data_IF_325355996736
#
_entry.id   IF_325355996736
#
_cell.length_a   1.000
_cell.length_b   1.000
_cell.length_c   1.000
_cell.angle_alpha   90.00
_cell.angle_beta   90.00
_cell.angle_gamma   90.00
#
_symmetry.space_group_name_H-M   'P 1'
#
loop_
_entity.id
_entity.type
_entity.pdbx_description
1 polymer ?
#
# COMPACT_ATOMS: atom_id res chain seq x y z
N UNK A 1 -18.99 -12.01 -9.34
CA UNK A 1 -19.64 -10.96 -8.49
C UNK A 1 -21.23 -10.47 -9.12
N UNK A 2 -20.80 -10.85 -10.77
CA UNK A 2 -22.42 -10.91 -11.31
C UNK A 2 -23.11 -12.28 -11.09
N UNK A 3 -22.58 -13.19 -10.81
CA UNK A 3 -22.97 -14.59 -10.65
C UNK A 3 -23.71 -14.28 -9.31
N UNK A 4 -23.63 -13.63 -8.31
CA UNK A 4 -23.78 -13.84 -7.03
C UNK A 4 -23.81 -14.97 -6.04
N UNK A 5 -22.94 -15.78 -6.43
CA UNK A 5 -22.25 -16.63 -5.81
C UNK A 5 -21.65 -16.98 -4.75
N UNK A 6 -22.16 -17.92 -3.78
CA UNK A 6 -21.12 -18.33 -2.18
C UNK A 6 -21.64 -17.29 -1.33
N UNK A 7 -21.22 -16.63 -0.29
CA UNK A 7 -21.58 -15.75 1.06
C UNK A 7 -21.14 -14.84 0.98
N UNK A 8 -19.70 -14.54 0.44
CA UNK A 8 -19.09 -13.59 0.40
C UNK A 8 -19.38 -12.30 0.21
N UNK A 9 -19.33 -12.42 -1.33
CA UNK A 9 -19.93 -11.45 -2.37
C UNK A 9 -21.08 -10.26 -2.16
N UNK A 10 -22.27 -11.39 -2.41
CA UNK A 10 -23.77 -11.26 -1.71
C UNK A 10 -23.65 -10.43 -0.16
N UNK A 11 -22.91 -11.15 0.79
CA UNK A 11 -22.92 -10.34 1.83
C UNK A 11 -22.50 -8.58 1.56
N UNK A 12 -21.33 -8.69 1.61
CA UNK A 12 -20.37 -7.29 0.77
C UNK A 12 -21.34 -6.17 0.28
N UNK A 13 -22.04 -6.90 -1.34
CA UNK A 13 -22.86 -6.28 -2.02
C UNK A 13 -24.22 -5.67 -0.93
N UNK A 14 -25.01 -6.36 -0.05
CA UNK A 14 -25.97 -6.17 0.40
C UNK A 14 -25.73 -5.32 1.78
N UNK A 15 -24.66 -5.50 2.43
CA UNK A 15 -24.19 -5.05 3.64
C UNK A 15 -22.67 -4.21 3.57
N UNK A 16 -22.07 -3.16 2.43
CA UNK A 16 -21.54 -2.58 2.42
C UNK A 16 -20.91 -1.50 3.66
N UNK A 17 -21.96 -0.97 4.42
CA UNK A 17 -20.84 -0.42 5.42
C UNK A 17 -20.45 -0.82 6.46
N UNK A 18 -21.09 -2.61 6.76
CA UNK A 18 -20.38 -3.61 7.48
C UNK A 18 -19.04 -4.04 7.43
N UNK A 19 -18.35 -3.71 6.17
CA UNK A 19 -17.12 -4.47 5.92
C UNK A 19 -16.35 -3.41 5.30
N UNK A 20 -16.75 -2.07 4.38
CA UNK A 20 -15.92 -1.12 3.77
C UNK A 20 -15.67 -0.08 5.00
N UNK A 21 -14.75 0.50 5.06
CA UNK A 21 -14.71 1.91 5.56
C UNK A 21 -14.43 2.68 4.53
N UNK A 22 -15.41 3.95 4.65
CA UNK A 22 -14.85 4.88 4.05
C UNK A 22 -13.75 5.71 3.77
N UNK A 23 -13.38 6.24 2.74
CA UNK A 23 -12.32 6.53 2.09
C UNK A 23 -11.95 8.31 2.80
N UNK A 24 -11.14 8.59 3.76
CA UNK A 24 -11.05 9.65 4.38
C UNK A 24 -10.58 10.93 3.74
N UNK A 25 -11.53 11.67 3.69
CA UNK A 25 -11.17 13.05 3.58
C UNK A 25 -10.26 13.72 2.82
N UNK A 26 -9.30 13.34 3.91
CA UNK A 26 -7.62 13.62 3.59
C UNK A 26 -7.32 13.09 2.39
N UNK A 27 -7.59 12.09 2.52
CA UNK A 27 -7.20 10.73 1.05
C UNK A 27 -7.68 11.05 0.07
N UNK A 28 -8.94 11.55 -0.19
CA UNK A 28 -9.59 12.05 -0.89
C UNK A 28 -8.69 13.35 -1.88
N UNK A 29 -8.70 14.64 -0.69
CA UNK A 29 -8.23 15.39 -1.08
C UNK A 29 -6.72 15.55 -1.79
N UNK A 30 -5.89 14.66 -0.77
CA UNK A 30 -4.80 14.12 -1.83
C UNK A 30 -4.09 13.84 -2.51
N UNK A 31 -4.92 12.96 -2.84
CA UNK A 31 -5.46 12.55 -4.23
C UNK A 31 -5.73 13.47 -5.39
N UNK A 32 -6.64 14.67 -5.37
CA UNK A 32 -6.78 15.48 -6.15
C UNK A 32 -5.58 16.47 -6.55
N UNK A 33 -5.04 16.38 -4.93
CA UNK A 33 -3.92 17.09 -4.83
C UNK A 33 -2.70 17.02 -5.95
N UNK A 34 -2.34 15.51 -6.09
CA UNK A 34 -1.35 14.52 -6.81
C UNK A 34 -2.08 14.86 -8.51
N UNK A 35 -3.20 14.67 -8.82
CA UNK A 35 -3.99 15.03 -9.96
C UNK A 35 -3.09 16.60 -10.37
N UNK A 36 -3.90 17.41 -9.33
CA UNK A 36 -3.41 18.88 -9.94
C UNK A 36 -2.05 18.96 -10.04
N UNK A 37 -1.37 18.34 -9.54
CA UNK A 37 0.41 18.84 -9.41
C UNK A 37 0.73 18.03 -10.76
N UNK A 38 0.24 17.41 -11.55
CA UNK A 38 0.17 17.06 -13.18
C UNK A 38 0.65 15.53 -12.85
N UNK A 39 0.52 14.83 -11.77
CA UNK A 39 0.79 13.63 -11.06
C UNK A 39 0.15 12.71 -12.13
N UNK A 40 0.16 11.58 -12.72
CA UNK A 40 -0.54 10.49 -13.59
C UNK A 40 -1.29 9.57 -12.45
N UNK A 41 -2.57 8.95 -12.15
CA UNK A 41 -2.71 8.34 -11.00
C UNK A 41 -3.81 7.12 -11.81
N UNK A 42 -2.95 6.04 -11.13
CA UNK A 42 -3.20 4.75 -11.79
C UNK A 42 -3.98 3.59 -10.08
N UNK A 43 -5.24 3.33 -10.53
CA UNK A 43 -5.61 1.99 -9.92
C UNK A 43 -5.67 0.88 -10.64
N UNK A 44 -4.88 -0.09 -9.80
CA UNK A 44 -4.88 -1.39 -10.39
C UNK A 44 -4.90 -2.78 -9.14
N UNK A 45 -6.05 -3.50 -9.72
CA UNK A 45 -6.87 -4.33 -8.64
C UNK A 45 -6.62 -5.61 -9.50
N UNK A 46 -6.60 -6.82 -8.96
CA UNK A 46 -7.49 -7.93 -9.49
C UNK A 46 -8.21 -8.64 -9.06
N UNK A 47 -9.37 -7.34 -8.53
CA UNK A 47 -10.71 -7.53 -9.08
C UNK A 47 -11.17 -7.11 -10.05
N UNK A 48 -12.66 -8.03 -10.53
CA UNK A 48 -12.81 -7.86 -11.58
C UNK A 48 -13.64 -6.52 -11.65
N UNK A 49 -13.97 -5.78 -12.57
CA UNK A 49 -14.89 -4.61 -13.21
C UNK A 49 -15.94 -4.05 -11.77
N UNK A 50 -16.64 -5.11 -12.16
CA UNK A 50 -17.96 -4.94 -11.19
C UNK A 50 -17.91 -4.69 -9.74
N UNK A 51 -16.73 -4.95 -9.29
CA UNK A 51 -16.69 -5.05 -7.77
C UNK A 51 -16.01 -3.74 -7.49
N UNK A 52 -15.20 -4.04 -8.60
CA UNK A 52 -13.68 -2.56 -8.10
C UNK A 52 -14.99 -1.44 -8.31
N UNK A 53 -16.08 -1.36 -9.25
CA UNK A 53 -16.83 -0.32 -9.17
C UNK A 53 -17.78 -0.45 -8.13
N UNK A 54 -18.22 -1.41 -7.52
CA UNK A 54 -18.87 -1.49 -6.43
C UNK A 54 -18.29 -0.20 -5.00
N UNK A 55 -16.76 -1.06 -5.20
CA UNK A 55 -16.34 -0.86 -4.00
C UNK A 55 -15.52 0.75 -4.07
N UNK A 56 -15.66 1.37 -4.90
CA UNK A 56 -15.05 2.58 -4.99
C UNK A 56 -16.39 3.68 -4.95
N UNK A 57 -17.38 3.18 -5.53
CA UNK A 57 -18.39 3.97 -5.46
C UNK A 57 -18.65 4.29 -3.72
N UNK A 58 -18.85 3.34 -3.34
CA UNK A 58 -18.57 3.32 -1.71
C UNK A 58 -18.07 4.05 -1.08
N UNK A 59 -16.74 3.58 -1.20
CA UNK A 59 -15.79 4.02 -0.20
C UNK A 59 -15.23 5.62 -0.64
N UNK A 60 -15.42 6.11 -1.91
CA UNK A 60 -14.60 6.91 -2.47
C UNK A 60 -16.03 7.75 -2.86
N UNK A 61 -16.83 7.39 -3.54
CA UNK A 61 -18.14 8.25 -4.23
C UNK A 61 -18.51 7.84 -5.59
N UNK A 62 -19.66 8.29 -6.45
CA UNK A 62 -19.88 7.65 -7.35
C UNK A 62 -18.87 8.46 -8.72
N UNK A 63 -18.28 9.82 -8.40
CA UNK A 63 -17.14 10.15 -8.93
C UNK A 63 -15.71 9.91 -8.49
N UNK A 64 -15.64 8.30 -8.39
CA UNK A 64 -14.61 7.87 -8.13
C UNK A 64 -13.73 7.81 -9.13
N UNK A 65 -13.94 7.81 -10.29
CA UNK A 65 -13.43 7.63 -11.53
C UNK A 65 -12.34 8.77 -12.11
N UNK A 66 -12.85 9.77 -11.26
CA UNK A 66 -12.20 11.66 -11.42
C UNK A 66 -10.65 11.26 -11.11
N UNK A 67 -10.52 10.17 -9.50
CA UNK A 67 -9.80 10.48 -9.35
C UNK A 67 -7.86 9.59 -9.57
N UNK A 68 -8.40 9.02 -10.79
CA UNK A 68 -7.52 8.25 -11.41
C UNK A 68 -7.70 8.26 -12.92
N UNK A 69 -6.37 8.43 -13.06
CA UNK A 69 -6.60 8.96 -14.66
C UNK A 69 -6.23 6.90 -15.74
N UNK A 70 -6.08 6.10 -15.35
CA UNK A 70 -5.92 4.46 -15.62
C UNK A 70 -6.54 4.18 -14.54
N UNK A 71 -7.23 2.98 -14.78
CA UNK A 71 -8.29 2.11 -13.84
C UNK A 71 -7.70 0.44 -14.51
N UNK A 72 -7.19 -0.22 -14.40
CA UNK A 72 -6.97 -1.30 -14.17
C UNK A 72 -7.55 -2.45 -13.43
N UNK A 73 -8.41 -3.26 -13.69
CA UNK A 73 -9.77 -4.00 -13.42
C UNK A 73 -8.27 -5.86 -13.90
N UNK A 74 -8.80 -6.78 -12.76
CA UNK A 74 -8.66 -8.26 -13.11
C UNK A 74 -7.16 -8.14 -13.85
N UNK A 75 -6.48 -7.48 -13.00
CA UNK A 75 -4.41 -7.07 -13.21
C UNK A 75 -4.14 -8.90 -12.95
N UNK A 76 -4.73 -9.80 -11.87
CA UNK A 76 -3.93 -11.30 -12.16
C UNK A 76 -2.60 -10.69 -11.68
N UNK A 77 -2.59 -10.06 -10.39
CA UNK A 77 -1.14 -10.02 -10.08
C UNK A 77 -0.22 -11.18 -9.49
N UNK A 78 0.61 -11.98 -9.42
CA UNK A 78 1.89 -10.74 -9.84
C UNK A 78 1.78 -10.60 -11.54
N UNK A 79 1.25 -11.80 -12.18
CA UNK A 79 1.12 -11.86 -13.34
C UNK A 79 1.17 -10.66 -14.29
N UNK A 80 0.61 -9.41 -14.03
CA UNK A 80 1.00 -8.16 -14.56
C UNK A 80 2.41 -7.59 -14.32
N UNK A 81 3.04 -8.03 -13.51
CA UNK A 81 4.58 -7.49 -13.34
C UNK A 81 5.38 -8.23 -14.21
N UNK A 82 5.28 -9.78 -13.91
CA UNK A 82 6.01 -10.70 -14.47
C UNK A 82 5.82 -11.15 -15.94
N UNK A 83 5.01 -10.69 -16.61
CA UNK A 83 4.41 -11.66 -17.79
C UNK A 83 4.55 -10.14 -18.87
N UNK A 84 4.67 -11.19 -20.36
CA UNK A 84 4.92 -10.59 -21.45
C UNK A 84 3.20 -9.99 -22.21
N UNK A 85 3.24 -8.80 -22.70
CA UNK A 85 2.56 -8.33 -23.48
C UNK A 85 1.85 -9.81 -24.84
N UNK A 86 2.22 -10.54 -25.14
CA UNK A 86 0.98 -11.76 -25.56
C UNK A 86 0.78 -12.62 -24.99
N UNK A 87 1.39 -12.91 -23.58
CA UNK A 87 0.65 -13.25 -22.41
C UNK A 87 -0.23 -12.85 -22.02
N UNK A 88 -0.28 -11.89 -21.39
CA UNK A 88 -1.21 -10.86 -20.89
C UNK A 88 -1.61 -9.55 -21.60
N UNK A 89 -2.57 -9.48 -23.03
CA UNK A 89 -3.21 -8.44 -23.90
C UNK A 89 -3.78 -7.54 -22.50
N UNK A 90 -3.52 -6.01 -22.75
CA UNK A 90 -4.80 -5.47 -22.09
C UNK A 90 -6.52 -5.75 -23.05
N UNK A 91 -7.31 -5.78 -22.32
CA UNK A 91 -8.53 -5.58 -22.99
C UNK A 91 -9.36 -4.36 -22.45
N UNK A 92 -10.71 -4.24 -23.27
CA UNK A 92 -11.20 -3.00 -22.96
C UNK A 92 -12.72 -3.54 -22.44
N UNK A 93 -13.15 -2.52 -21.82
CA UNK A 93 -14.43 -3.06 -21.07
C UNK A 93 -15.84 -2.51 -21.59
N UNK A 94 -17.12 -2.93 -21.92
CA UNK A 94 -18.28 -2.23 -22.20
C UNK A 94 -18.71 -3.33 -21.24
N UNK A 95 -19.83 -2.36 -20.72
CA UNK A 95 -20.94 -2.94 -19.27
C UNK A 95 -19.86 -4.03 -17.95
N UNK A 96 -18.99 -3.49 -17.98
CA UNK A 96 -18.21 -4.44 -17.15
C UNK A 96 -17.85 -5.46 -17.42
N UNK A 97 -17.99 -5.90 -18.73
CA UNK A 97 -17.50 -7.06 -19.60
C UNK A 97 -16.46 -6.90 -20.71
N UNK A 98 -14.97 -8.18 -20.17
CA UNK A 98 -14.05 -7.95 -20.76
C UNK A 98 -14.49 -8.11 -22.47
N UNK A 99 -13.91 -7.47 -23.75
CA UNK A 99 -14.07 -7.47 -24.76
C UNK A 99 -12.70 -8.08 -25.28
N UNK A 100 -12.25 -7.80 -26.71
CA UNK A 100 -11.38 -7.82 -27.53
C UNK A 100 -10.11 -7.19 -26.75
N UNK A 101 -9.04 -8.22 -27.09
CA UNK A 101 -7.36 -8.28 -26.66
C UNK A 101 -6.82 -6.89 -27.40
N UNK A 102 -6.41 -6.02 -26.89
CA UNK A 102 -5.55 -4.86 -27.40
C UNK A 102 -4.27 -5.15 -27.66
N UNK A 103 -3.84 -4.78 -28.51
CA UNK A 103 -2.42 -4.74 -29.21
C UNK A 103 -1.30 -3.87 -28.96
N UNK A 104 -1.84 -2.59 -28.42
CA UNK A 104 -1.36 -1.02 -27.90
C UNK A 104 -2.19 -0.83 -26.89
N UNK A 105 -1.65 -0.03 -25.85
CA UNK A 105 -2.83 1.18 -25.28
C UNK A 105 -1.95 2.25 -25.72
N UNK A 106 -2.35 3.11 -25.95
CA UNK A 106 -2.24 4.36 -26.54
C UNK A 106 -3.25 5.37 -25.64
N UNK A 107 -3.98 5.78 -24.93
CA UNK A 107 -4.67 6.60 -23.94
C UNK A 107 -5.31 5.99 -23.10
N UNK A 108 -5.58 7.34 -22.11
CA UNK A 108 -6.02 6.42 -20.51
C UNK A 108 -7.48 6.08 -20.69
N UNK A 109 -7.72 5.18 -19.39
CA UNK A 109 -9.14 4.78 -19.25
C UNK A 109 -8.95 3.71 -18.38
N UNK A 110 -10.48 2.48 -18.17
CA UNK A 110 -10.59 1.62 -17.63
C UNK A 110 -10.32 0.98 -18.61
N UNK A 111 -9.44 -0.61 -18.09
CA UNK A 111 -9.02 -1.32 -18.67
C UNK A 111 -9.05 -2.72 -18.03
N UNK A 112 -9.03 -4.26 -18.58
CA UNK A 112 -8.90 -4.97 -17.70
C UNK A 112 -7.85 -6.30 -18.59
N UNK A 113 -6.93 -6.83 -17.39
CA UNK A 113 -5.82 -7.72 -17.46
C UNK A 113 -4.50 -6.53 -17.42
N UNK A 114 -3.99 -7.35 -18.63
CA UNK A 114 -3.25 -6.16 -18.96
C UNK A 114 -1.73 -6.45 -18.25
N UNK A 115 -0.35 -5.65 -18.85
CA UNK A 115 1.00 -5.70 -18.08
C UNK A 115 1.70 -4.21 -17.80
N UNK A 116 2.56 -4.76 -16.97
CA UNK A 116 3.22 -3.38 -16.70
C UNK A 116 4.09 -2.70 -17.91
N UNK A 117 4.61 -3.43 -19.03
CA UNK A 117 5.02 -3.24 -20.07
C UNK A 117 4.37 -2.24 -20.75
N UNK A 118 3.42 -2.82 -21.23
CA UNK A 118 2.62 -2.01 -21.91
C UNK A 118 2.31 -0.88 -21.55
N UNK A 119 1.78 -0.57 -20.36
CA UNK A 119 1.18 -0.03 -19.40
C UNK A 119 2.32 1.24 -18.82
N UNK A 120 3.69 0.75 -19.23
CA UNK A 120 4.99 1.78 -18.99
C UNK A 120 5.03 2.45 -20.07
N UNK A 121 4.92 2.14 -21.78
CA UNK A 121 4.99 2.30 -22.75
C UNK A 121 3.63 3.60 -23.10
N UNK A 122 2.66 3.62 -22.06
CA UNK A 122 1.81 4.64 -22.53
C UNK A 122 2.16 5.56 -21.45
N UNK A 123 2.80 4.98 -20.38
CA UNK A 123 2.62 6.49 -19.07
C UNK A 123 4.06 7.27 -19.36
N UNK A 124 5.00 6.69 -20.65
CA UNK A 124 5.66 7.39 -21.38
C UNK A 124 5.47 8.50 -22.31
N UNK A 125 4.24 7.98 -23.24
CA UNK A 125 3.40 8.97 -23.96
C UNK A 125 2.98 9.68 -23.45
N UNK A 126 2.42 9.53 -21.86
CA UNK A 126 1.61 10.37 -21.33
C UNK A 126 1.92 11.59 -20.55
N UNK A 127 3.49 11.21 -20.31
CA UNK A 127 4.15 11.86 -19.36
C UNK A 127 5.21 12.68 -20.33
N UNK A 128 5.67 12.58 -21.55
CA UNK A 128 6.76 12.90 -22.47
C UNK A 128 7.93 12.69 -22.02
N UNK A 129 8.38 11.70 -21.28
CA UNK A 129 9.50 11.59 -20.52
C UNK A 129 9.90 9.95 -21.28
N UNK A 130 11.07 9.82 -21.47
CA UNK A 130 11.61 9.03 -21.83
C UNK A 130 11.87 7.29 -20.26
N UNK A 131 12.01 8.14 -19.28
CA UNK A 131 11.85 7.26 -18.12
C UNK A 131 11.19 7.97 -16.67
N UNK A 132 9.60 7.68 -16.90
CA UNK A 132 8.99 8.29 -15.71
C UNK A 132 9.09 7.23 -14.76
N UNK A 133 9.20 7.86 -14.02
CA UNK A 133 9.30 7.54 -12.18
C UNK A 133 7.73 6.98 -12.19
N UNK A 134 7.88 5.84 -11.39
CA UNK A 134 6.63 5.26 -10.83
C UNK A 134 6.74 4.92 -9.13
N UNK A 135 5.60 5.41 -8.33
CA UNK A 135 5.60 4.67 -7.26
C UNK A 135 4.21 4.07 -6.93
N UNK A 136 4.24 2.92 -6.43
CA UNK A 136 2.84 1.77 -6.23
C UNK A 136 2.92 1.52 -4.58
N UNK A 137 1.99 1.90 -4.50
CA UNK A 137 1.14 1.41 -3.34
C UNK A 137 0.51 -0.01 -3.26
N UNK A 138 0.79 -0.91 -2.36
CA UNK A 138 0.23 -2.03 -2.26
C UNK A 138 0.06 -2.55 -1.05
N UNK A 139 -0.66 -3.91 -0.45
CA UNK A 139 -0.58 -4.08 0.60
C UNK A 139 -0.17 -5.48 1.17
N UNK A 140 0.29 -6.24 -0.26
CA UNK A 140 0.67 -7.51 -0.42
C UNK A 140 2.28 -7.54 -1.26
N UNK A 141 3.31 -8.25 0.14
CA UNK A 141 4.69 -8.38 -0.22
C UNK A 141 4.88 -9.12 -1.70
N UNK A 142 3.77 -10.15 -1.77
CA UNK A 142 3.93 -11.27 -2.86
C UNK A 142 3.49 -10.65 -4.21
N UNK A 143 2.26 -10.34 -4.47
CA UNK A 143 1.87 -9.64 -5.32
C UNK A 143 2.02 -7.88 -5.84
N UNK A 144 2.53 -7.17 -4.82
CA UNK A 144 2.65 -6.47 -5.29
C UNK A 144 4.14 -5.43 -4.82
N UNK A 145 4.49 -5.60 -3.91
CA UNK A 145 5.81 -4.76 -3.15
C UNK A 145 6.90 -5.84 -4.27
N UNK A 146 6.82 -7.10 -4.02
CA UNK A 146 8.54 -7.76 -4.46
C UNK A 146 7.81 -7.77 -6.14
N UNK A 147 7.22 -8.13 -6.68
CA UNK A 147 6.92 -7.92 -8.00
C UNK A 147 7.47 -6.58 -8.61
N UNK A 148 6.57 -5.26 -8.04
CA UNK A 148 6.67 -4.02 -8.52
C UNK A 148 8.10 -3.60 -8.36
N UNK A 149 8.84 -3.88 -7.52
CA UNK A 149 10.49 -3.34 -7.41
C UNK A 149 11.14 -4.30 -8.40
N UNK A 150 10.85 -5.51 -8.18
CA UNK A 150 12.02 -6.80 -8.76
C UNK A 150 11.64 -6.88 -10.43
N UNK A 151 10.49 -7.06 -11.44
CA UNK A 151 10.44 -7.03 -12.50
C UNK A 151 9.94 -5.18 -12.87
N UNK A 152 9.87 -4.52 -12.27
CA UNK A 152 9.38 -3.04 -12.89
C UNK A 152 10.09 -1.75 -12.29
N UNK A 153 11.20 -2.20 -11.75
CA UNK A 153 12.19 -1.08 -11.08
C UNK A 153 11.47 -0.14 -10.39
N UNK A 154 10.28 -0.19 -9.60
CA UNK A 154 9.66 0.89 -9.33
C UNK A 154 9.64 1.13 -7.90
N UNK A 155 9.60 2.36 -7.53
CA UNK A 155 9.51 2.89 -5.94
C UNK A 155 8.44 2.00 -5.38
N UNK A 156 8.45 1.51 -3.98
CA UNK A 156 7.00 0.73 -3.47
C UNK A 156 7.02 1.68 -2.24
N UNK A 157 5.77 1.78 -1.89
CA UNK A 157 5.09 2.12 -1.29
C UNK A 157 4.50 0.81 0.06
N UNK A 158 4.73 -0.11 1.06
CA UNK A 158 4.07 -0.99 1.42
C UNK A 158 2.99 -0.66 2.71
N UNK A 159 1.90 -0.73 2.41
CA UNK A 159 0.72 -0.47 3.56
C UNK A 159 0.41 -1.77 4.22
N UNK A 160 0.85 -1.24 5.39
CA UNK A 160 0.96 -2.41 6.49
C UNK A 160 0.28 -2.29 8.17
N UNK A 161 -0.52 -2.93 7.76
CA UNK A 161 -1.93 -2.05 9.01
C UNK A 161 -1.10 -2.82 10.60
N UNK A 162 -0.86 -3.37 10.38
CA UNK A 162 0.18 -4.47 11.61
C UNK A 162 1.07 -3.54 12.35
N UNK A 163 1.11 -2.43 11.56
CA UNK A 163 2.21 -0.59 11.97
C UNK A 163 1.13 -0.24 13.14
N UNK A 164 0.07 -0.58 13.14
CA UNK A 164 -1.10 0.02 14.12
C UNK A 164 -1.04 -0.42 15.12
N UNK A 165 -0.69 -1.70 15.24
CA UNK A 165 -0.71 -2.86 16.57
C UNK A 165 0.09 -2.54 17.75
N UNK A 166 1.24 -1.37 17.08
CA UNK A 166 2.18 -0.95 18.26
C UNK A 166 1.77 0.53 18.81
N UNK A 167 0.92 0.74 18.51
CA UNK A 167 -0.15 2.19 18.99
C UNK A 167 -0.64 1.98 20.37
N UNK A 168 0.33 2.20 21.43
CA UNK A 168 -0.45 2.64 23.02
C UNK A 168 -0.74 4.32 22.88
N UNK A 169 -1.78 4.75 22.81
CA UNK A 169 -1.85 5.98 23.54
C UNK A 169 -1.35 6.43 24.40
N UNK A 170 -0.56 7.26 24.04
CA UNK A 170 0.57 7.63 25.17
C UNK A 170 0.14 9.21 25.41
N UNK A 171 -0.32 10.06 26.62
CA UNK A 171 -0.48 10.99 27.35
C UNK A 171 0.66 12.26 26.26
N UNK A 172 0.07 12.91 25.98
CA UNK A 172 0.69 14.57 25.38
C UNK A 172 2.03 14.69 26.58
N UNK A 173 2.94 14.18 26.37
CA UNK A 173 4.37 15.02 27.02
C UNK A 173 5.33 15.12 26.56
N UNK A 174 5.91 15.72 26.16
CA UNK A 174 7.19 16.44 25.56
C UNK A 174 8.01 15.21 25.82
N UNK A 175 8.20 15.34 24.36
CA UNK A 175 10.13 15.45 23.46
C UNK A 175 9.58 16.38 22.55
N UNK A 176 11.19 16.82 22.64
CA UNK A 176 10.78 18.67 21.47
C UNK A 176 11.95 17.87 20.12
N UNK A 177 11.23 17.68 19.34
CA UNK A 177 12.02 17.35 17.92
C UNK A 177 11.44 18.48 17.12
N UNK A 178 11.97 18.97 16.25
CA UNK A 178 11.58 20.37 15.18
C UNK A 178 10.12 20.38 14.84
N UNK A 179 9.44 21.36 14.33
CA UNK A 179 8.40 21.76 14.10
C UNK A 179 8.29 21.55 12.23
N UNK A 180 8.09 20.05 12.04
CA UNK A 180 8.11 20.03 10.65
C UNK A 180 6.62 19.40 10.95
N UNK A 181 5.27 19.91 10.08
CA UNK A 181 4.21 19.54 10.20
C UNK A 181 3.71 18.07 10.33
N UNK A 182 3.44 17.59 11.31
CA UNK A 182 3.11 16.42 11.37
C UNK A 182 1.73 16.40 11.01
N UNK A 183 1.81 15.52 10.17
CA UNK A 183 -0.03 15.19 9.82
C UNK A 183 -1.31 14.80 10.85
N UNK A 184 -2.00 15.52 10.25
CA UNK A 184 -3.04 15.00 11.40
C UNK A 184 -3.76 13.71 11.90
N UNK A 185 -2.63 12.42 11.60
CA UNK A 185 -2.95 11.45 11.87
C UNK A 185 -3.10 10.91 13.66
N UNK A 186 -3.47 11.72 13.92
CA UNK A 186 -3.99 11.66 15.62
C UNK A 186 -4.33 11.45 16.19
N UNK A 187 -5.62 11.40 15.40
CA UNK A 187 -7.46 11.74 16.00
C UNK A 187 -7.86 10.99 15.45
N UNK A 188 -8.50 10.12 16.21
CA UNK A 188 -9.90 8.99 16.27
C UNK A 188 -10.00 7.92 15.24
N UNK A 189 -8.40 6.88 15.54
CA UNK A 189 -8.64 5.45 15.17
C UNK A 189 -9.91 4.59 15.92
N UNK A 190 -10.39 3.92 15.00
CA UNK A 190 -11.40 3.13 15.57
C UNK A 190 -10.32 2.38 16.96
N UNK A 191 -10.41 1.62 17.85
CA UNK A 191 -9.61 1.00 18.34
C UNK A 191 -9.81 -0.15 18.35
N UNK A 192 -8.60 -0.73 17.15
CA UNK A 192 -8.50 -1.92 16.34
C UNK A 192 -7.48 -3.00 16.96
N UNK A 193 -8.00 -3.76 16.92
CA UNK A 193 -7.38 -5.44 17.94
C UNK A 193 -6.12 -5.54 17.30
N UNK A 194 -5.31 -4.74 17.08
CA UNK A 194 -4.35 -4.83 16.40
C UNK A 194 -3.00 -5.39 17.28
N UNK A 195 -3.41 -6.26 18.28
CA UNK A 195 -2.62 -6.65 19.52
C UNK A 195 -1.49 -7.80 18.86
N UNK A 196 -0.28 -8.17 18.86
CA UNK A 196 0.70 -8.95 19.35
C UNK A 196 -0.40 -10.44 19.32
N UNK A 197 0.25 -11.30 18.21
CA UNK A 197 -0.88 -12.74 18.66
C UNK A 197 -0.22 -13.38 19.94
N UNK A 198 -1.19 -13.79 20.57
CA UNK A 198 -0.98 -15.05 21.52
C UNK A 198 -0.39 -16.19 20.78
N UNK A 199 -0.80 -16.94 19.85
CA UNK A 199 -0.57 -18.03 19.04
C UNK A 199 0.61 -17.91 18.38
N UNK A 200 0.97 -16.80 17.38
CA UNK A 200 1.83 -16.64 16.45
C UNK A 200 3.04 -15.61 16.72
N UNK A 201 2.86 -14.73 17.53
CA UNK A 201 3.81 -13.74 17.93
C UNK A 201 3.99 -12.45 17.35
N UNK A 202 4.84 -11.93 17.01
CA UNK A 202 5.36 -10.61 16.60
C UNK A 202 5.24 -10.89 14.90
N UNK A 203 4.85 -10.32 14.49
CA UNK A 203 5.02 -10.53 13.17
C UNK A 203 6.40 -9.72 12.22
N UNK A 204 7.30 -9.05 13.07
CA UNK A 204 8.79 -8.18 12.92
C UNK A 204 9.43 -9.01 13.42
N UNK A 205 9.03 -10.03 14.75
CA UNK A 205 10.20 -10.69 15.19
C UNK A 205 10.12 -11.53 15.94
N UNK A 206 10.94 -13.01 15.75
CA UNK A 206 10.96 -14.11 16.70
C UNK A 206 11.81 -14.33 17.28
N UNK A 207 11.24 -15.14 18.99
CA UNK A 207 12.13 -14.87 19.90
C UNK A 207 12.45 -16.64 19.87
N UNK A 208 14.23 -16.68 19.89
CA UNK A 208 14.67 -18.08 19.45
C UNK A 208 15.30 -18.34 21.12
N UNK A 209 14.86 -19.34 21.67
CA UNK A 209 15.55 -20.11 23.01
C UNK A 209 17.11 -19.93 22.97
N UNK A 210 17.84 -19.05 23.58
CA UNK A 210 19.24 -19.81 23.24
C UNK A 210 19.74 -20.98 24.07
N UNK A 211 20.73 -21.96 23.62
CA UNK A 211 21.45 -23.12 24.06
C UNK A 211 22.28 -22.89 25.43
N UNK A 212 21.65 -23.69 25.78
CA UNK A 212 22.44 -23.89 27.57
C UNK A 212 22.97 -22.70 28.14
N UNK A 213 21.67 -22.40 28.82
CA UNK A 213 21.78 -21.11 29.79
C UNK A 213 21.75 -19.44 28.57
N UNK A 214 22.14 -19.77 27.24
CA UNK A 214 22.21 -18.65 26.82
C UNK A 214 20.79 -17.76 27.01
N UNK A 215 20.87 -16.20 26.59
CA UNK A 215 19.64 -15.50 26.44
C UNK A 215 18.87 -15.85 25.53
N UNK A 216 17.52 -15.60 25.65
CA UNK A 216 16.74 -15.26 24.63
C UNK A 216 17.43 -14.16 23.15
N UNK A 217 17.23 -15.18 21.97
CA UNK A 217 18.11 -13.87 21.18
C UNK A 217 16.31 -13.56 19.95
N UNK A 218 16.32 -12.19 20.05
CA UNK A 218 15.69 -11.84 19.02
C UNK A 218 15.64 -11.59 17.76
N UNK A 219 14.90 -12.44 16.71
CA UNK A 219 15.65 -12.57 15.35
C UNK A 219 14.63 -11.58 14.32
N UNK A 220 14.78 -10.89 13.39
CA UNK A 220 13.62 -10.78 12.88
C UNK A 220 13.27 -11.84 11.61
N UNK A 221 12.04 -11.71 11.76
CA UNK A 221 10.63 -12.66 11.20
C UNK A 221 11.34 -12.64 9.72
N UNK A 222 11.48 -13.52 8.59
CA UNK A 222 11.13 -13.18 7.18
C UNK A 222 10.30 -12.24 6.87
N UNK A 223 8.94 -12.20 6.92
CA UNK A 223 8.11 -10.65 6.62
C UNK A 223 9.14 -9.81 7.01
N UNK A 224 9.48 -9.06 8.18
CA UNK A 224 10.40 -8.14 8.88
C UNK A 224 11.63 -8.00 7.33
N UNK A 225 12.61 -8.95 7.17
CA UNK A 225 13.35 -8.50 6.09
C UNK A 225 12.69 -8.35 4.73
N UNK A 226 11.69 -9.19 4.36
CA UNK A 226 10.98 -8.72 2.91
C UNK A 226 10.59 -6.92 3.39
N UNK A 227 10.25 -6.81 3.75
CA UNK A 227 9.64 -5.36 4.19
C UNK A 227 10.98 -3.96 3.57
N UNK A 228 12.10 -4.68 4.78
CA UNK A 228 13.30 -3.64 4.30
C UNK A 228 14.24 -3.82 2.77
N UNK A 229 13.96 -5.30 2.32
CA UNK A 229 14.34 -5.49 1.32
C UNK A 229 13.58 -4.53 0.12
N UNK A 230 12.56 -4.91 0.03
CA UNK A 230 11.62 -4.70 -1.06
C UNK A 230 10.78 -3.52 -1.09
N UNK A 231 10.11 -2.92 -0.22
CA UNK A 231 9.58 -1.77 0.01
C UNK A 231 10.99 -0.66 0.02
N UNK A 232 10.52 0.57 -0.67
CA UNK A 232 11.32 1.81 0.00
C UNK A 232 10.78 2.49 1.64
N UNK A 233 9.00 2.46 1.75
CA UNK A 233 8.66 2.90 2.71
C UNK A 233 7.65 1.68 3.24
N UNK A 234 7.30 1.88 4.33
CA UNK A 234 6.42 1.08 4.80
C UNK A 234 5.19 2.23 5.91
N UNK A 235 4.36 2.19 6.02
CA UNK A 235 3.46 2.97 6.34
C UNK A 235 1.68 2.38 6.46
N UNK A 236 1.42 2.28 8.13
CA UNK A 236 0.27 1.51 8.14
C UNK A 236 -1.05 1.82 7.29
N UNK A 237 -1.26 2.98 6.49
CA UNK A 237 -2.74 3.30 6.00
C UNK A 237 -2.04 4.99 5.05
N UNK A 238 -2.80 5.10 3.70
CA UNK A 238 -2.53 5.68 3.07
C UNK A 238 -2.76 7.15 4.16
N UNK A 239 -3.71 7.06 4.64
CA UNK A 239 -4.35 8.45 5.63
C UNK A 239 -3.12 9.27 6.05
N UNK A 240 -2.03 8.33 6.89
CA UNK A 240 -0.88 8.37 7.69
C UNK A 240 -0.04 9.27 6.70
N UNK A 241 0.24 9.67 5.37
CA UNK A 241 0.94 10.44 4.98
C UNK A 241 -0.09 11.50 3.90
N UNK A 242 -1.10 11.22 3.92
CA UNK A 242 -2.17 12.13 3.32
C UNK A 242 -2.26 13.47 3.51
N UNK A 243 -1.78 14.23 4.91
CA UNK A 243 -2.09 15.70 4.93
C UNK A 243 -0.20 16.18 5.27
N UNK A 244 0.71 15.43 4.34
CA UNK A 244 2.16 16.02 3.97
C UNK A 244 2.18 16.17 2.73
N UNK A 245 2.88 17.65 3.01
CA UNK A 245 3.28 18.27 1.82
C UNK A 245 3.96 17.44 0.58
N UNK A 246 3.66 17.53 -0.22
CA UNK A 246 3.68 16.70 -1.82
C UNK A 246 4.72 16.71 -2.11
N UNK A 247 6.27 17.33 -1.45
CA UNK A 247 7.48 17.49 -1.60
C UNK A 247 8.64 16.77 -0.36
N UNK A 248 7.42 16.45 0.70
CA UNK A 248 8.22 15.73 2.01
C UNK A 248 9.11 14.65 1.39
N UNK A 249 10.04 14.55 1.90
CA UNK A 249 11.21 13.63 1.76
C UNK A 249 11.20 12.40 2.88
N UNK A 250 10.80 11.21 2.69
CA UNK A 250 10.49 10.35 3.78
C UNK A 250 12.01 9.55 3.42
N UNK A 251 12.19 9.20 5.26
CA UNK A 251 13.72 8.40 5.32
C UNK A 251 13.56 6.93 4.55
N UNK A 252 14.36 6.56 3.65
CA UNK A 252 13.78 5.40 3.45
C UNK A 252 14.90 3.80 3.38
N UNK A 253 14.16 2.50 3.62
CA UNK A 253 14.88 1.60 3.93
C UNK A 253 16.20 1.45 3.08
N UNK A 254 17.15 1.22 3.82
CA UNK A 254 18.55 1.33 2.23
C UNK A 254 19.92 0.15 3.70
N UNK A 255 20.66 0.05 2.52
CA UNK A 255 21.38 -1.14 3.39
C UNK A 255 22.27 0.04 4.35
N UNK A 256 22.47 0.87 4.92
CA UNK A 256 23.47 2.03 5.05
C UNK A 256 22.41 2.97 5.60
N UNK A 257 21.11 2.67 6.00
CA UNK A 257 20.50 3.35 7.42
C UNK A 257 19.84 2.64 8.39
N UNK A 258 19.53 2.84 9.81
CA UNK A 258 19.12 1.98 10.48
C UNK A 258 17.95 1.13 9.98
N UNK A 259 17.93 0.07 10.45
CA UNK A 259 17.06 -1.07 9.74
C UNK A 259 15.48 -0.68 10.08
N UNK A 260 15.66 0.37 10.53
CA UNK A 260 13.94 1.17 11.19
C UNK A 260 13.64 2.26 10.73
N UNK A 261 14.70 2.84 9.65
CA UNK A 261 14.35 4.29 9.31
C UNK A 261 13.27 3.99 8.24
N UNK A 262 12.85 3.22 7.09
CA UNK A 262 11.91 3.31 6.08
C UNK A 262 10.72 3.00 6.69
N UNK A 263 10.08 2.76 8.37
CA UNK A 263 8.38 2.95 8.94
C UNK A 263 8.49 4.29 9.15
N UNK A 264 7.04 4.62 8.47
CA UNK A 264 6.45 5.90 9.07
C UNK A 264 4.98 5.63 9.16
N UNK A 265 4.50 6.78 10.28
CA UNK A 265 5.56 7.55 10.85
C UNK A 265 6.21 7.18 11.98
N UNK A 266 6.12 5.84 12.45
CA UNK A 266 7.56 5.22 13.33
C UNK A 266 7.99 4.09 13.59
N UNK A 267 8.62 3.31 13.82
CA UNK A 267 9.12 2.21 13.66
C UNK A 267 8.16 1.21 14.35
N UNK A 268 7.82 -0.14 14.04
CA UNK A 268 7.71 -1.26 15.46
C UNK A 268 8.48 -1.53 16.62
N UNK A 269 7.58 -1.07 17.86
CA UNK A 269 8.48 -0.95 18.80
C UNK A 269 9.43 -2.21 19.55
N UNK A 270 9.30 -3.17 18.61
CA UNK A 270 9.60 -4.35 18.87
C UNK A 270 11.29 -4.33 18.15
N UNK A 271 11.56 -3.51 17.28
CA UNK A 271 12.13 -3.04 16.20
C UNK A 271 13.03 -1.99 16.95
N UNK A 272 12.90 -1.13 17.59
CA UNK A 272 13.69 -0.50 18.63
C UNK A 272 14.19 -0.59 19.64
N UNK A 273 15.97 -0.28 19.96
CA UNK A 273 16.50 -0.62 21.47
C UNK A 273 15.32 -0.55 22.30
N UNK A 274 15.45 -1.67 23.53
CA UNK A 274 14.73 -0.92 24.58
C UNK A 274 15.88 0.47 25.25
N UNK A 275 14.66 1.55 25.41
CA UNK A 275 15.48 2.66 25.89
C UNK A 275 14.83 2.39 27.78
N UNK A 276 16.10 1.44 28.42
CA UNK A 276 16.41 1.09 29.55
C UNK A 276 17.30 0.55 30.09
N UNK A 277 18.04 1.84 29.97
CA UNK A 277 19.15 1.92 30.88
C UNK A 277 20.18 3.15 31.09
N UNK A 278 19.44 4.33 31.03
CA UNK A 278 20.00 5.55 30.99
C UNK A 278 19.05 6.50 32.60
N UNK A 279 19.81 6.75 33.21
CA UNK A 279 19.53 7.38 34.77
C UNK A 279 18.65 5.90 36.00
N UNK A 280 19.29 5.86 36.61
CA UNK A 280 19.35 6.88 38.03
C UNK A 280 20.74 6.31 38.17
N UNK A 281 21.51 7.19 38.87
CA UNK A 281 22.66 7.35 39.62
C UNK A 281 22.17 8.09 41.02
#
# INVERSE_FOLDING_TARGET
>A
FLEDCGTYFPEVKNNPDKYLQRCPESVKKWLKQLKSAGKILLLITSSHSDYCRLLCEHIIGNDFEEYFDIVITNALKPGFFSHTPNQRPFRTLENDEEQEALLSLDKPGWYSQGNAIQLYELLKKMTGKLDPKVVYFGDSMHSDIFPAHHYSNWETIFILEELLGDEVTVPRETEAEPLEKKGKYEGDQPKAPYFISRQWGSFFVDRVPGLENAEETIVRTWSCKCISTYSTIAIPSIEAIADLPLDYRFTRFSSNSSATAGYYPRPPRVLLPNEESVTMK
#
